data_IF_849371898037
#
_entry.id   IF_849371898037
#
_cell.length_a   1.000
_cell.length_b   1.000
_cell.length_c   1.000
_cell.angle_alpha   90.00
_cell.angle_beta   90.00
_cell.angle_gamma   90.00
#
_symmetry.space_group_name_H-M   'P 1'
#
loop_
_entity.id
_entity.type
_entity.pdbx_description
1 polymer ?
#
# COMPACT_ATOMS: atom_id res chain seq x y z
N UNK A 1 0.29 -6.95 -33.30
CA UNK A 1 -0.24 -6.83 -32.04
C UNK A 1 -0.11 -5.86 -30.95
N UNK A 2 -0.35 -4.96 -31.34
CA UNK A 2 -0.47 -3.81 -30.19
C UNK A 2 -0.43 -4.24 -28.61
N UNK A 3 0.64 -4.25 -27.68
CA UNK A 3 1.04 -4.25 -26.55
C UNK A 3 0.10 -3.13 -26.16
N UNK A 4 -0.73 -3.60 -25.62
CA UNK A 4 -1.81 -2.62 -24.96
C UNK A 4 -1.01 -1.78 -23.67
N UNK A 5 -0.37 -0.89 -23.70
CA UNK A 5 0.38 -0.42 -22.01
C UNK A 5 -0.89 0.00 -21.29
N UNK A 6 -0.93 -0.94 -20.17
CA UNK A 6 -1.25 -0.87 -19.03
C UNK A 6 -1.02 0.39 -18.09
N UNK A 7 -1.60 1.05 -17.92
CA UNK A 7 -1.29 2.09 -16.59
C UNK A 7 -0.99 1.79 -15.43
N UNK A 8 0.73 1.88 -15.16
CA UNK A 8 0.92 1.36 -14.08
C UNK A 8 -0.13 1.81 -12.72
N UNK A 9 -0.81 2.57 -12.74
CA UNK A 9 -1.95 3.40 -11.49
C UNK A 9 -3.22 2.88 -12.23
N UNK A 10 -3.46 2.27 -11.05
CA UNK A 10 -5.87 2.37 -11.10
C UNK A 10 -6.15 3.19 -10.19
N UNK A 11 -7.16 4.17 -11.23
CA UNK A 11 -7.70 5.11 -10.03
C UNK A 11 -9.12 4.72 -10.41
N UNK A 12 -9.87 4.60 -9.25
CA UNK A 12 -11.27 4.27 -9.22
C UNK A 12 -11.64 5.40 -8.48
N UNK A 13 -13.24 5.18 -8.98
CA UNK A 13 -14.16 6.39 -8.22
C UNK A 13 -13.44 7.74 -8.43
N UNK A 14 -12.48 8.40 -9.52
CA UNK A 14 -11.74 9.31 -9.60
C UNK A 14 -12.43 10.92 -9.52
N UNK A 15 -14.05 10.48 -8.89
CA UNK A 15 -14.85 12.16 -9.30
C UNK A 15 -15.34 12.11 -7.30
N UNK A 16 -14.90 11.19 -6.80
CA UNK A 16 -15.38 10.84 -4.91
C UNK A 16 -15.38 11.98 -4.51
N UNK A 17 -16.34 12.84 -4.05
CA UNK A 17 -16.45 13.88 -3.13
C UNK A 17 -16.32 13.71 -2.09
N UNK A 18 -16.06 12.95 -1.05
CA UNK A 18 -15.47 12.48 0.64
C UNK A 18 -14.61 13.38 0.21
N UNK A 19 -14.41 13.59 1.80
CA UNK A 19 -12.93 14.82 2.18
C UNK A 19 -11.99 13.41 2.57
N UNK A 20 -11.85 11.55 1.76
CA UNK A 20 -10.81 11.01 1.75
C UNK A 20 -10.01 10.86 0.54
N UNK A 21 -9.09 10.37 0.42
CA UNK A 21 -8.10 9.74 -0.59
C UNK A 21 -7.52 7.80 -0.16
N UNK A 22 -8.44 6.85 -0.34
CA UNK A 22 -8.09 5.57 -0.16
C UNK A 22 -6.97 5.32 -0.83
N UNK A 23 -6.11 4.57 -0.78
CA UNK A 23 -4.88 4.15 -1.02
C UNK A 23 -4.65 2.81 -1.16
N UNK A 24 -4.13 1.99 -1.62
CA UNK A 24 -3.61 0.52 -1.55
C UNK A 24 -2.55 -0.11 -2.39
N UNK A 25 -1.14 0.18 -1.64
CA UNK A 25 0.24 0.16 -2.15
C UNK A 25 0.30 -1.15 -2.57
N UNK A 26 -0.30 -2.07 -2.01
CA UNK A 26 -0.06 -3.72 -2.43
C UNK A 26 -1.22 -4.02 -2.97
N UNK A 27 -1.98 -3.44 -3.53
CA UNK A 27 -3.22 -4.24 -4.12
C UNK A 27 -2.92 -5.27 -5.16
N UNK A 28 -2.19 -5.56 -6.11
CA UNK A 28 -1.76 -6.62 -7.12
C UNK A 28 -0.38 -7.30 -6.43
N UNK A 29 -0.57 -8.46 -7.04
CA UNK A 29 0.23 -9.75 -6.71
C UNK A 29 0.95 -9.77 -8.29
N UNK A 30 0.38 -9.07 -9.44
CA UNK A 30 0.67 -8.82 -10.79
C UNK A 30 2.70 -8.94 -11.02
N UNK A 31 3.14 -9.42 -12.21
CA UNK A 31 4.75 -9.30 -12.09
C UNK A 31 4.14 -9.26 -13.84
N UNK A 32 4.62 -7.87 -14.56
CA UNK A 32 4.90 -7.55 -15.45
C UNK A 32 5.74 -8.80 -16.39
N UNK A 33 5.27 -9.15 -17.69
CA UNK A 33 6.11 -10.87 -18.29
C UNK A 33 7.43 -10.26 -18.50
N UNK A 34 8.23 -9.22 -18.82
CA UNK A 34 9.35 -9.06 -18.75
C UNK A 34 10.34 -9.40 -17.50
N UNK A 35 9.26 -9.72 -16.58
CA UNK A 35 10.11 -9.87 -14.57
C UNK A 35 9.84 -11.91 -14.88
N UNK A 36 9.43 -12.57 -15.92
CA UNK A 36 9.18 -14.20 -15.72
C UNK A 36 8.79 -14.00 -14.50
N UNK A 37 7.69 -13.81 -13.89
CA UNK A 37 7.48 -13.82 -12.35
C UNK A 37 8.21 -14.12 -11.20
N UNK A 38 9.89 -13.53 -11.37
CA UNK A 38 10.67 -13.43 -10.92
C UNK A 38 11.34 -15.02 -10.21
N UNK A 39 10.73 -16.21 -10.58
CA UNK A 39 10.96 -17.53 -10.62
C UNK A 39 9.99 -18.16 -9.67
N UNK A 40 9.08 -16.80 -9.16
CA UNK A 40 8.28 -17.69 -8.25
C UNK A 40 6.95 -18.56 -8.95
N UNK A 41 6.15 -19.76 -8.67
CA UNK A 41 5.01 -20.16 -8.66
C UNK A 41 3.74 -19.28 -8.47
N UNK A 42 2.46 -19.51 -8.76
CA UNK A 42 1.42 -19.02 -8.46
C UNK A 42 0.84 -18.96 -7.12
N UNK A 43 1.53 -20.12 -6.32
CA UNK A 43 1.28 -20.38 -4.83
C UNK A 43 1.87 -19.42 -4.03
N UNK A 44 3.09 -19.17 -4.20
CA UNK A 44 4.11 -18.19 -3.50
C UNK A 44 3.49 -16.47 -4.16
N UNK A 45 3.31 -16.25 -5.65
CA UNK A 45 2.52 -14.91 -6.02
C UNK A 45 1.31 -14.65 -5.13
N UNK A 46 0.65 -16.08 -4.85
CA UNK A 46 -1.15 -15.58 -4.54
C UNK A 46 -0.85 -15.18 -2.55
N UNK A 47 0.56 -15.24 -2.10
CA UNK A 47 0.64 -14.81 -0.51
C UNK A 47 1.10 -13.55 -0.38
N UNK A 48 1.13 -13.17 0.73
CA UNK A 48 1.41 -11.96 1.57
C UNK A 48 3.25 -11.22 0.79
N UNK A 49 3.96 -12.26 0.57
CA UNK A 49 4.99 -12.03 0.11
C UNK A 49 4.75 -10.87 -1.29
N UNK A 50 3.64 -11.14 -2.07
CA UNK A 50 4.01 -10.72 -3.29
C UNK A 50 2.97 -9.46 -3.07
N UNK A 51 2.12 -9.25 -2.27
CA UNK A 51 0.63 -8.56 -2.08
C UNK A 51 -0.01 -8.56 -0.76
N UNK A 52 -1.24 -7.44 -1.00
CA UNK A 52 -1.39 -7.43 0.77
C UNK A 52 -3.00 -8.13 0.44
N UNK A 53 -3.24 -9.26 0.57
CA UNK A 53 -4.05 -10.29 -0.31
C UNK A 53 -5.91 -9.69 0.86
N UNK A 54 -6.80 -9.45 -0.11
CA UNK A 54 -8.22 -8.88 0.81
C UNK A 54 -7.73 -7.83 0.84
N UNK A 55 -7.00 -6.67 0.92
CA UNK A 55 -6.49 -4.96 1.02
C UNK A 55 -7.82 -4.28 0.18
N UNK A 56 -7.46 -4.60 -1.37
CA UNK A 56 -8.06 -3.99 -2.52
C UNK A 56 -9.71 -4.41 -1.97
N UNK A 57 -10.43 -5.17 -1.73
CA UNK A 57 -11.46 -5.49 -1.76
C UNK A 57 -11.86 -4.42 -0.45
N UNK A 58 -11.36 -4.34 0.37
CA UNK A 58 -11.52 -3.93 1.78
C UNK A 58 -11.95 -2.15 1.15
N UNK A 59 -10.59 -1.17 0.88
CA UNK A 59 -10.72 -0.28 -0.45
C UNK A 59 -11.14 -0.20 -1.00
N UNK A 60 -11.95 -0.90 -1.60
CA UNK A 60 -12.89 -0.67 -2.73
C UNK A 60 -14.25 -0.54 -2.15
N UNK A 61 -14.66 -1.30 -0.86
CA UNK A 61 -15.80 -1.12 -0.29
C UNK A 61 -15.70 0.40 0.85
N UNK A 62 -14.37 0.73 1.28
CA UNK A 62 -14.44 2.03 1.92
C UNK A 62 -14.55 3.01 0.56
N UNK A 63 -13.79 2.92 -0.05
CA UNK A 63 -14.00 4.04 -1.74
C UNK A 63 -15.91 4.33 -2.03
N UNK A 64 -16.33 3.08 -2.08
CA UNK A 64 -17.42 3.29 -2.10
C UNK A 64 -18.79 3.38 -1.21
N UNK A 65 -18.62 3.58 0.23
CA UNK A 65 -19.36 4.34 1.60
C UNK A 65 -18.62 5.54 1.76
N UNK A 66 -17.52 6.27 1.64
CA UNK A 66 -16.84 7.54 2.22
C UNK A 66 -16.72 8.65 0.71
N UNK A 67 -17.43 8.06 -0.54
CA UNK A 67 -17.27 8.77 -1.88
C UNK A 67 -16.05 9.12 -2.03
N UNK A 68 -15.24 8.30 -1.93
CA UNK A 68 -13.78 8.78 -2.72
C UNK A 68 -13.22 8.12 -3.46
N UNK A 69 -12.29 8.55 -4.06
CA UNK A 69 -11.29 8.18 -5.03
C UNK A 69 -10.28 7.23 -4.29
N UNK A 70 -10.35 5.89 -5.14
CA UNK A 70 -9.09 4.87 -4.63
C UNK A 70 -8.15 4.74 -5.28
N UNK A 71 -6.60 4.89 -5.32
CA UNK A 71 -5.67 4.50 -6.12
C UNK A 71 -4.91 3.08 -5.18
N UNK A 72 -4.13 2.53 -6.57
CA UNK A 72 -3.10 1.66 -6.24
C UNK A 72 -2.53 1.40 -7.28
N UNK A 73 -1.21 0.81 -7.26
CA UNK A 73 -0.28 0.19 -8.28
C UNK A 73 -0.45 -1.01 -8.70
N UNK A 74 -0.36 -1.30 -10.05
CA UNK A 74 -1.13 -2.43 -10.68
C UNK A 74 0.21 -3.38 -11.11
N UNK A 75 0.92 -3.63 -9.98
CA UNK A 75 1.89 -4.57 -9.72
C UNK A 75 2.06 -4.63 -8.20
N UNK A 76 2.90 -5.83 -8.16
CA UNK A 76 3.63 -6.93 -7.13
C UNK A 76 4.36 -5.85 -6.39
N UNK A 77 4.14 -5.81 -4.92
CA UNK A 77 5.39 -5.22 -4.54
C UNK A 77 6.52 -5.38 -4.53
N UNK A 78 6.88 -7.09 -4.89
CA UNK A 78 8.24 -7.51 -5.62
C UNK A 78 8.78 -6.77 -6.63
N UNK A 79 7.95 -6.19 -7.33
CA UNK A 79 8.87 -5.49 -8.94
C UNK A 79 9.26 -4.04 -8.05
N UNK A 80 8.59 -3.46 -7.11
CA UNK A 80 9.01 -2.19 -6.62
C UNK A 80 8.13 -1.90 -5.41
N UNK A 81 8.19 -1.63 -4.05
CA UNK A 81 7.46 -1.40 -2.99
C UNK A 81 7.11 -0.40 -2.64
N UNK A 82 5.55 0.49 -3.46
CA UNK A 82 5.49 1.79 -3.32
C UNK A 82 5.12 2.47 -2.26
N UNK A 83 4.89 1.92 -1.11
CA UNK A 83 4.89 2.08 -0.09
C UNK A 83 6.44 2.04 1.04
N UNK A 84 7.81 2.00 0.05
CA UNK A 84 9.00 2.74 0.62
C UNK A 84 9.72 4.20 -0.10
N UNK A 85 9.97 4.85 0.36
CA UNK A 85 11.04 5.79 -0.23
C UNK A 85 11.64 5.10 -1.27
N UNK A 86 12.58 6.41 -1.91
CA UNK A 86 13.07 5.50 -2.93
C UNK A 86 14.76 5.70 -2.57
N UNK A 87 15.46 6.07 -1.55
CA UNK A 87 16.32 5.37 -1.06
C UNK A 87 16.50 4.43 -0.45
N UNK A 88 15.37 3.92 0.33
CA UNK A 88 15.17 2.94 1.15
C UNK A 88 15.72 1.39 0.12
N UNK A 89 16.96 0.64 1.35
CA UNK A 89 17.22 -0.35 0.64
C UNK A 89 15.94 -1.29 0.25
N UNK A 90 15.07 -1.30 0.87
CA UNK A 90 14.13 -2.19 0.85
C UNK A 90 13.00 -1.91 -0.08
N UNK A 91 13.11 -0.77 -1.01
CA UNK A 91 12.53 -0.45 -2.22
C UNK A 91 11.88 -1.47 -3.03
N UNK A 92 13.33 -2.10 -3.51
CA UNK A 92 13.36 -3.68 -4.32
C UNK A 92 13.76 -4.27 -3.66
N UNK A 93 13.35 -5.45 -2.85
CA UNK A 93 13.31 -6.67 -2.33
C UNK A 93 14.26 -7.60 -2.55
N UNK A 94 15.24 -7.86 -2.24
CA UNK A 94 16.18 -9.84 -2.81
C UNK A 94 15.45 -10.51 -2.18
N UNK A 95 14.84 -10.00 -1.09
CA UNK A 95 14.27 -11.29 -0.09
C UNK A 95 13.04 -10.84 0.39
N UNK A 96 12.29 -11.84 0.55
CA UNK A 96 10.86 -11.72 1.27
C UNK A 96 10.61 -13.06 1.88
N UNK A 97 10.86 -12.53 3.50
CA UNK A 97 10.36 -14.21 4.71
C UNK A 97 11.17 -14.96 4.38
N UNK A 98 12.91 -15.01 3.73
CA UNK A 98 13.52 -15.97 4.07
C UNK A 98 13.51 -16.69 2.33
N UNK A 99 12.75 -16.20 1.21
CA UNK A 99 12.72 -16.57 0.10
C UNK A 99 13.44 -15.12 -0.77
N UNK A 100 14.46 -16.03 -1.21
CA UNK A 100 14.96 -14.98 -2.22
C UNK A 100 14.47 -14.41 -3.63
N UNK A 101 14.31 -13.46 -3.97
CA UNK A 101 14.03 -12.82 -5.55
C UNK A 101 15.28 -12.29 -6.36
N UNK A 102 15.55 -13.91 -6.85
CA UNK A 102 16.70 -13.73 -7.96
C UNK A 102 17.06 -12.57 -8.76
N UNK A 103 15.72 -12.18 -9.27
CA UNK A 103 15.84 -11.27 -10.48
C UNK A 103 15.76 -9.69 -9.80
N UNK A 104 16.29 -9.61 -8.95
CA UNK A 104 15.85 -8.20 -7.95
C UNK A 104 17.34 -7.96 -7.36
N UNK A 105 18.12 -9.15 -7.46
CA UNK A 105 19.55 -8.96 -7.00
C UNK A 105 20.30 -8.59 -8.12
N UNK A 106 21.50 -7.66 -8.08
CA UNK A 106 22.64 -6.81 -9.17
C UNK A 106 21.73 -6.11 -10.17
N UNK A 107 20.82 -5.57 -9.50
CA UNK A 107 20.35 -4.30 -10.39
C UNK A 107 21.01 -3.20 -10.47
N UNK A 108 21.46 -3.06 -11.94
CA UNK A 108 21.58 -1.78 -11.99
C UNK A 108 21.00 -0.69 -11.69
N UNK A 109 22.05 0.70 -11.25
CA UNK A 109 21.44 1.94 -11.27
C UNK A 109 20.24 2.58 -12.18
N UNK A 110 20.13 1.93 -12.97
CA UNK A 110 19.36 2.36 -14.64
C UNK A 110 17.95 1.44 -14.41
N UNK A 111 18.56 0.24 -13.94
CA UNK A 111 17.32 -0.72 -14.03
C UNK A 111 16.31 -0.56 -12.70
N UNK A 112 17.06 0.01 -11.57
CA UNK A 112 16.42 0.55 -10.49
C UNK A 112 15.47 1.98 -10.83
N UNK A 113 16.26 2.76 -11.51
CA UNK A 113 16.15 4.19 -11.77
C UNK A 113 14.14 4.16 -13.18
N UNK A 114 14.30 2.95 -13.59
CA UNK A 114 13.32 2.67 -14.86
C UNK A 114 12.13 2.33 -13.62
N UNK A 115 12.41 1.26 -12.78
CA UNK A 115 11.22 0.90 -11.87
C UNK A 115 10.61 2.15 -11.48
N UNK A 116 11.14 2.94 -10.71
CA UNK A 116 10.97 4.56 -10.25
C UNK A 116 9.87 4.87 -11.21
N UNK A 117 10.61 5.20 -11.86
CA UNK A 117 9.71 5.76 -13.32
C UNK A 117 8.91 5.45 -13.93
N UNK A 118 8.87 3.97 -13.90
CA UNK A 118 7.03 3.09 -14.86
C UNK A 118 6.58 3.41 -13.46
N UNK A 119 6.61 3.02 -12.29
CA UNK A 119 5.64 2.73 -11.63
C UNK A 119 5.71 3.25 -10.41
N UNK A 120 6.94 3.62 -9.19
CA UNK A 120 6.80 4.06 -7.94
C UNK A 120 6.37 5.64 -8.06
N UNK A 121 6.87 6.50 -9.15
CA UNK A 121 6.99 8.53 -9.22
C UNK A 121 5.24 8.36 -9.90
N UNK A 122 4.98 8.06 -10.85
CA UNK A 122 3.63 7.82 -11.79
C UNK A 122 2.48 7.68 -10.56
N UNK A 123 2.12 6.21 -9.76
CA UNK A 123 1.82 6.65 -8.40
C UNK A 123 1.66 7.41 -7.58
N UNK A 124 2.68 7.97 -6.74
CA UNK A 124 2.60 9.07 -6.18
C UNK A 124 2.61 10.31 -7.00
N UNK A 125 2.73 10.76 -7.84
CA UNK A 125 2.56 11.51 -8.59
C UNK A 125 0.10 12.18 -8.62
N UNK A 126 -0.14 10.60 -8.77
CA UNK A 126 -1.49 10.90 -9.29
C UNK A 126 -1.85 10.44 -7.70
N UNK A 127 -1.64 10.47 -6.45
CA UNK A 127 -2.02 10.20 -4.82
C UNK A 127 -1.76 11.82 -4.96
N UNK A 128 -0.89 12.60 -5.38
CA UNK A 128 -0.19 14.02 -5.19
C UNK A 128 -1.56 14.98 -5.90
N UNK A 129 -1.59 14.52 -7.04
CA UNK A 129 -2.45 15.33 -8.03
C UNK A 129 -3.90 15.24 -7.16
N UNK A 130 -4.07 14.06 -6.70
CA UNK A 130 -5.65 13.73 -6.58
C UNK A 130 -5.48 14.33 -4.69
N UNK A 131 -5.21 14.56 -3.66
CA UNK A 131 -5.10 15.37 -2.71
C UNK A 131 -5.14 16.91 -3.12
N UNK A 132 -4.05 17.38 -4.27
CA UNK A 132 -4.30 18.94 -4.52
C UNK A 132 -5.43 19.18 -4.88
N UNK A 133 -6.25 18.71 -5.54
CA UNK A 133 -8.02 18.70 -5.88
C UNK A 133 -8.70 19.09 -4.83
N UNK A 134 -8.76 18.31 -3.54
CA UNK A 134 -9.18 18.52 -2.58
C UNK A 134 -8.90 19.58 -1.36
N UNK A 135 -10.14 20.44 -0.76
CA UNK A 135 -9.87 20.35 0.81
C UNK A 135 -9.53 20.37 1.62
N UNK A 136 -8.16 20.22 2.48
CA UNK A 136 -8.02 19.59 3.99
C UNK A 136 -8.37 17.89 3.76
N UNK A 137 -7.61 17.33 2.62
CA UNK A 137 -8.18 15.58 2.59
C UNK A 137 -7.33 14.91 3.90
N UNK A 138 -7.77 13.68 4.08
CA UNK A 138 -7.46 12.67 4.76
C UNK A 138 -7.16 11.81 3.68
N UNK A 139 -6.02 10.93 4.00
CA UNK A 139 -4.73 9.89 3.00
C UNK A 139 -4.91 8.66 3.99
N UNK A 140 -6.13 7.64 3.22
CA UNK A 140 -5.87 6.91 4.27
C UNK A 140 -5.46 5.47 3.28
N UNK A 141 -4.06 4.58 3.87
CA UNK A 141 -3.72 3.79 3.32
C UNK A 141 -4.18 2.44 3.66
N UNK A 142 -4.78 1.40 2.83
CA UNK A 142 -4.96 -0.08 3.40
C UNK A 142 -4.19 -0.76 2.89
N UNK A 143 -3.94 -1.88 4.58
CA UNK A 143 -3.01 -3.14 4.09
C UNK A 143 -3.40 -3.88 4.90
N UNK A 144 -3.14 -4.97 4.30
CA UNK A 144 -3.44 -5.98 5.28
C UNK A 144 -2.04 -7.04 5.75
N UNK A 145 -2.11 -7.00 7.37
CA UNK A 145 -1.13 -8.10 8.15
C UNK A 145 -1.41 -9.72 8.24
N UNK A 146 -0.37 -10.62 8.39
CA UNK A 146 -0.40 -11.71 8.62
C UNK A 146 -0.78 -12.20 10.39
N UNK A 147 -1.02 -12.95 10.44
CA UNK A 147 -1.81 -13.24 12.02
C UNK A 147 -0.46 -14.01 13.09
N UNK A 148 0.59 -14.24 12.30
CA UNK A 148 2.17 -14.42 12.56
C UNK A 148 2.85 -14.07 11.86
N UNK A 149 3.72 -13.26 12.74
CA UNK A 149 4.90 -12.78 12.11
C UNK A 149 6.25 -12.90 12.86
N UNK A 150 7.38 -13.96 11.84
CA UNK A 150 8.27 -14.41 12.25
C UNK A 150 8.50 -14.82 13.88
N UNK A 151 7.38 -16.18 13.59
CA UNK A 151 6.83 -16.98 14.69
C UNK A 151 6.77 -15.94 16.13
N UNK A 152 5.99 -15.08 15.53
CA UNK A 152 5.26 -13.83 16.86
C UNK A 152 3.68 -13.95 16.48
N UNK A 153 2.94 -14.24 17.00
CA UNK A 153 1.59 -14.38 17.23
C UNK A 153 1.40 -12.75 17.12
N UNK A 154 -0.12 -12.04 16.16
CA UNK A 154 -0.53 -11.06 16.59
C UNK A 154 -1.63 -11.04 17.09
N UNK A 155 -1.71 -10.47 18.20
CA UNK A 155 -3.75 -10.62 18.92
C UNK A 155 -4.71 -9.55 18.48
N UNK A 156 -3.79 -8.74 17.52
CA UNK A 156 -4.95 -7.52 17.25
C UNK A 156 -5.43 -8.28 15.48
N UNK A 157 -7.04 -8.07 15.86
CA UNK A 157 -7.61 -7.66 14.01
C UNK A 157 -7.36 -6.84 13.39
N UNK A 158 -7.55 -5.46 14.01
CA UNK A 158 -7.04 -4.29 13.44
C UNK A 158 -5.80 -3.20 13.87
N UNK A 159 -5.03 -2.69 13.36
CA UNK A 159 -3.92 -2.01 13.53
C UNK A 159 -4.89 -0.37 13.28
N UNK A 160 -4.49 0.44 13.40
CA UNK A 160 -4.21 2.02 13.22
C UNK A 160 -2.49 2.64 13.43
N UNK A 161 -2.51 2.78 11.96
CA UNK A 161 -1.06 3.36 12.09
C UNK A 161 -0.97 4.78 11.67
N UNK A 162 -0.32 5.75 12.52
CA UNK A 162 -0.68 6.94 11.84
C UNK A 162 1.18 7.58 12.36
N UNK A 163 1.23 8.91 11.58
CA UNK A 163 2.49 9.67 12.14
C UNK A 163 2.55 10.14 13.55
N UNK A 164 2.71 11.84 12.78
CA UNK A 164 2.87 12.86 13.40
C UNK A 164 0.63 13.30 13.56
N UNK A 165 -0.03 13.45 12.35
CA UNK A 165 -1.43 13.71 12.89
C UNK A 165 -1.84 12.67 13.36
N UNK A 166 -2.48 12.90 14.41
CA UNK A 166 -3.07 11.82 15.29
C UNK A 166 -4.92 12.05 14.82
N UNK A 167 -5.28 13.26 14.48
CA UNK A 167 -6.79 12.98 14.66
C UNK A 167 -7.64 12.24 13.94
N UNK A 168 -7.49 11.64 12.80
CA UNK A 168 -8.43 10.24 12.39
C UNK A 168 -7.95 9.23 13.09
N UNK A 169 -6.41 8.84 13.37
CA UNK A 169 -6.67 7.90 14.41
C UNK A 169 -7.36 8.05 15.83
N UNK A 170 -7.24 8.93 16.53
CA UNK A 170 -7.60 9.08 17.64
C UNK A 170 -9.28 9.07 16.98
N UNK A 171 -9.60 9.64 16.37
CA UNK A 171 -11.75 9.50 16.01
C UNK A 171 -12.02 8.33 15.64
N UNK A 172 -11.09 7.35 15.09
CA UNK A 172 -11.76 5.67 14.87
C UNK A 172 -11.51 4.85 16.17
N UNK A 173 -10.67 5.61 17.28
CA UNK A 173 -10.26 5.08 18.58
C UNK A 173 -11.09 5.06 19.60
N UNK A 174 -12.10 6.26 19.40
CA UNK A 174 -13.44 6.61 20.00
C UNK A 174 -14.54 5.10 20.17
N UNK A 175 -15.27 4.85 21.86
CA UNK A 175 -15.86 4.01 21.97
C UNK A 175 -17.08 4.19 20.99
N UNK A 176 -17.55 3.10 19.55
CA UNK A 176 -19.13 3.40 19.03
C UNK A 176 -19.77 2.37 19.22
N UNK A 177 -20.96 2.70 19.88
CA UNK A 177 -22.02 2.29 20.34
C UNK A 177 -22.49 0.45 19.68
N UNK A 178 -21.86 0.42 18.40
CA UNK A 178 -22.29 -0.16 17.55
C UNK A 178 -21.24 -1.42 16.76
N UNK A 179 -20.10 -1.56 17.44
CA UNK A 179 -18.72 -2.42 17.33
C UNK A 179 -18.74 -3.16 18.36
N UNK A 180 -18.63 -4.20 18.61
CA UNK A 180 -18.27 -5.18 19.52
C UNK A 180 -16.42 -4.51 19.57
N UNK A 181 -16.47 -4.58 20.96
CA UNK A 181 -14.92 -4.49 21.60
C UNK A 181 -13.36 -5.11 20.25
N UNK A 182 -13.48 -5.30 18.90
CA UNK A 182 -12.18 -5.71 18.28
C UNK A 182 -11.23 -5.06 19.17
N UNK A 183 -10.16 -6.09 19.40
CA UNK A 183 -8.94 -5.13 20.24
C UNK A 183 -8.16 -4.62 19.21
N UNK A 184 -8.48 -3.79 18.69
CA UNK A 184 -8.29 -2.17 17.96
C UNK A 184 -6.69 -2.09 19.16
N UNK A 185 -5.62 -1.39 18.13
CA UNK A 185 -4.05 -1.19 18.89
C UNK A 185 -3.48 -0.22 18.12
N UNK A 186 -3.15 1.22 18.49
CA UNK A 186 -2.61 2.11 18.03
C UNK A 186 -1.35 1.70 18.07
N UNK A 187 -0.48 1.40 16.92
CA UNK A 187 0.90 1.33 16.49
C UNK A 187 1.45 2.24 16.31
N UNK A 188 2.35 2.89 17.40
CA UNK A 188 3.19 4.17 17.37
C UNK A 188 4.10 3.67 15.94
N UNK A 189 4.90 4.70 15.02
CA UNK A 189 5.32 4.06 14.11
C UNK A 189 7.10 4.45 14.51
N UNK A 190 7.51 3.27 14.55
CA UNK A 190 9.05 3.68 14.81
C UNK A 190 9.73 4.29 13.30
N UNK A 191 10.32 5.97 13.76
CA UNK A 191 10.47 6.82 13.07
C UNK A 191 11.34 6.50 11.59
N UNK A 192 10.60 5.65 10.69
CA UNK A 192 12.03 5.65 9.93
C UNK A 192 10.70 5.00 8.27
N UNK A 193 9.33 5.82 8.13
CA UNK A 193 8.28 5.11 7.14
C UNK A 193 8.23 6.67 6.39
N UNK A 194 8.68 6.82 5.06
CA UNK A 194 8.33 7.41 4.12
C UNK A 194 7.29 8.55 4.67
N UNK A 195 8.37 9.92 5.18
CA UNK A 195 7.60 11.05 5.00
C UNK A 195 7.42 11.91 3.62
N UNK A 196 6.28 11.21 3.30
CA UNK A 196 5.63 11.71 2.18
C UNK A 196 5.59 13.06 2.19
N UNK A 197 6.16 13.97 1.50
CA UNK A 197 5.94 15.98 2.28
C UNK A 197 4.85 16.41 2.52
N UNK A 198 5.62 17.16 3.13
CA UNK A 198 4.93 18.31 4.62
C UNK A 198 3.10 18.31 3.95
N UNK A 199 2.58 18.24 3.07
CA UNK A 199 1.69 18.39 2.31
C UNK A 199 0.47 17.00 2.65
N UNK A 200 1.15 15.90 3.11
CA UNK A 200 0.57 14.56 3.43
C UNK A 200 0.29 14.80 5.08
N UNK A 201 -0.35 15.34 5.49
CA UNK A 201 -1.27 14.73 6.70
C UNK A 201 -2.09 14.45 7.06
N UNK A 202 -2.09 12.99 7.40
CA UNK A 202 -3.07 12.30 8.05
C UNK A 202 -2.76 10.75 7.27
N UNK A 203 -2.30 9.52 7.59
CA UNK A 203 -2.76 8.63 7.47
C UNK A 203 -3.30 7.71 8.56
N UNK A 204 -3.84 6.32 8.08
CA UNK A 204 -3.62 5.24 8.38
C UNK A 204 -4.78 3.73 7.87
N UNK A 205 -4.83 2.96 7.93
CA UNK A 205 -5.56 1.57 8.95
C UNK A 205 -4.84 0.80 8.26
N UNK A 206 -4.78 -0.40 8.91
CA UNK A 206 -3.98 -1.81 8.69
C UNK A 206 -4.85 -2.82 9.31
N UNK A 207 -5.63 -3.86 8.30
CA UNK A 207 -6.44 -4.82 9.13
C UNK A 207 -6.09 -6.49 8.47
N UNK A 208 -6.52 -6.93 9.57
CA UNK A 208 -6.09 -8.42 9.45
C UNK A 208 -7.00 -9.50 8.55
N UNK A 209 -5.91 -9.85 8.00
CA UNK A 209 -6.84 -11.13 7.45
C UNK A 209 -7.52 -12.37 8.15
#
# INVERSE_FOLDING_TARGET
>A
MSVEVRSPVVVENPGGAGPFVIVCDHASNRIPDEYQSFGFDDDALATHIAWDAGALAVSRRLSAVLDAPLLWPDVSRLVIDCNRPVDASSLIVVESEGRPVPANRNLSEAQRAERIQRVHAPYHDAINACLKRRHAPALIAIHSFTPVYLGKARPWQVGIVFDHDARLADALMQPTPRLPSASTSLIPRPTRFITRSAAMQGRLACWRQ
#
